data_IF_132002127661
#
_entry.id   IF_132002127661
#
_cell.length_a   1.000
_cell.length_b   1.000
_cell.length_c   1.000
_cell.angle_alpha   90.00
_cell.angle_beta   90.00
_cell.angle_gamma   90.00
#
_symmetry.space_group_name_H-M   'P 1'
#
loop_
_entity.id
_entity.type
_entity.pdbx_description
1 polymer ?
#
# COMPACT_ATOMS: atom_id res chain seq x y z
N UNK A 1 -11.67 -23.43 -2.50
CA UNK A 1 -10.55 -23.46 -3.48
C UNK A 1 -11.05 -21.87 -4.13
N UNK A 2 -11.16 -20.89 -3.04
CA UNK A 2 -11.03 -19.21 -3.12
C UNK A 2 -9.88 -18.93 -3.28
N UNK A 3 -8.76 -18.67 -3.79
CA UNK A 3 -8.18 -17.47 -4.34
C UNK A 3 -7.21 -17.16 -3.18
N UNK A 4 -6.23 -17.50 -3.16
CA UNK A 4 -4.72 -16.42 -3.15
C UNK A 4 -5.45 -15.28 -4.29
N UNK A 5 -5.86 -14.41 -3.62
CA UNK A 5 -6.52 -13.20 -3.99
C UNK A 5 -4.57 -12.77 -5.05
N UNK A 6 -5.12 -12.52 -5.97
CA UNK A 6 -3.46 -12.16 -6.75
C UNK A 6 -2.57 -11.15 -6.25
N UNK A 7 -1.88 -11.31 -5.69
CA UNK A 7 -0.81 -10.32 -5.06
C UNK A 7 -1.15 -9.16 -6.26
N UNK A 8 -1.37 -7.88 -6.10
CA UNK A 8 -0.99 -6.89 -7.38
C UNK A 8 0.10 -6.34 -7.14
N UNK A 9 1.14 -6.29 -8.44
CA UNK A 9 2.51 -5.71 -8.75
C UNK A 9 1.31 -4.86 -9.55
N UNK A 10 2.45 -3.42 -9.40
CA UNK A 10 2.83 -2.32 -10.61
C UNK A 10 3.70 -3.15 -11.34
N UNK A 11 3.58 -3.03 -12.47
CA UNK A 11 4.67 -3.15 -13.92
C UNK A 11 4.57 -1.72 -14.55
N UNK A 12 5.93 -1.72 -15.04
CA UNK A 12 6.67 -1.23 -16.11
C UNK A 12 7.31 -1.41 -16.87
N UNK A 13 7.97 -1.05 -17.80
CA UNK A 13 8.80 -1.55 -19.20
C UNK A 13 10.04 -0.53 -18.97
N UNK A 14 11.75 -0.96 -18.89
CA UNK A 14 12.47 -0.35 -18.83
C UNK A 14 13.77 -1.41 -19.85
N UNK A 15 14.14 -0.99 -20.79
CA UNK A 15 15.13 -1.31 -21.89
C UNK A 15 14.58 -2.90 -22.01
N UNK A 16 13.34 -2.80 -22.93
CA UNK A 16 13.22 -4.00 -22.97
C UNK A 16 12.44 -5.32 -21.58
N UNK A 17 12.80 -5.21 -20.83
CA UNK A 17 12.50 -5.49 -19.19
C UNK A 17 11.54 -5.35 -18.71
N UNK A 18 10.47 -6.26 -18.16
CA UNK A 18 9.08 -5.68 -17.10
C UNK A 18 9.74 -6.01 -15.49
N UNK A 19 9.32 -5.14 -15.16
CA UNK A 19 9.94 -4.46 -13.74
C UNK A 19 8.53 -4.90 -12.74
N UNK A 20 8.58 -5.05 -12.26
CA UNK A 20 7.34 -5.83 -10.96
C UNK A 20 7.78 -5.11 -9.62
N UNK A 21 6.74 -4.08 -9.26
CA UNK A 21 7.13 -3.90 -8.03
C UNK A 21 6.02 -3.75 -7.21
N UNK A 22 5.95 -4.68 -5.65
CA UNK A 22 5.17 -4.66 -4.76
C UNK A 22 5.51 -3.67 -3.62
N UNK A 23 4.95 -2.81 -2.83
CA UNK A 23 4.95 -1.89 -1.82
C UNK A 23 4.31 -3.06 -0.67
N UNK A 24 4.39 -4.53 0.02
CA UNK A 24 4.07 -4.74 1.12
C UNK A 24 4.71 -4.00 2.28
N UNK A 25 4.22 -4.48 3.59
CA UNK A 25 4.63 -3.88 5.20
C UNK A 25 6.13 -4.23 4.85
N UNK A 26 6.70 -5.04 4.59
CA UNK A 26 8.26 -5.58 4.79
C UNK A 26 9.28 -4.29 3.92
N UNK A 27 8.22 -4.14 2.98
CA UNK A 27 9.02 -3.12 1.75
C UNK A 27 8.94 -1.71 2.26
N UNK A 28 7.84 -1.02 2.99
CA UNK A 28 8.00 -0.12 3.75
C UNK A 28 8.77 0.12 4.97
N UNK A 29 9.13 -0.90 5.91
CA UNK A 29 10.34 -1.70 6.68
C UNK A 29 11.30 -1.61 6.43
N UNK A 30 11.55 -2.05 5.29
CA UNK A 30 12.67 -1.85 4.75
C UNK A 30 13.45 -0.27 4.52
N UNK A 31 12.57 0.45 3.81
CA UNK A 31 13.13 1.66 3.75
C UNK A 31 13.08 2.59 4.37
N UNK A 32 12.11 2.35 6.27
CA UNK A 32 12.47 2.58 7.35
C UNK A 32 13.68 2.49 7.97
N UNK A 33 14.37 1.30 7.78
CA UNK A 33 15.79 0.96 7.96
C UNK A 33 16.81 1.91 7.54
N UNK A 34 16.47 2.32 6.15
CA UNK A 34 17.42 3.35 5.56
C UNK A 34 16.82 4.90 5.85
N UNK A 35 16.56 4.80 6.51
CA UNK A 35 15.95 6.33 7.18
C UNK A 35 15.06 7.23 6.14
N UNK A 36 14.52 6.06 4.88
CA UNK A 36 13.52 6.98 4.23
C UNK A 36 11.92 6.74 4.53
N UNK A 37 11.24 7.21 4.34
CA UNK A 37 9.85 7.58 4.68
C UNK A 37 9.00 6.69 3.18
N UNK A 38 7.84 6.26 3.14
CA UNK A 38 7.36 6.20 2.05
C UNK A 38 6.80 7.17 1.54
N UNK A 39 6.53 8.34 2.33
CA UNK A 39 5.64 9.17 1.88
C UNK A 39 6.80 10.26 1.66
N UNK A 40 8.40 10.52 1.33
CA UNK A 40 8.97 10.84 1.02
C UNK A 40 9.04 11.04 -0.66
N UNK A 41 8.54 9.52 -1.52
CA UNK A 41 7.93 9.38 -2.87
C UNK A 41 7.36 10.66 -3.45
N UNK A 42 6.23 11.44 -2.30
CA UNK A 42 5.14 12.42 -2.63
C UNK A 42 5.79 13.59 -2.44
N UNK A 43 7.28 13.90 -1.89
CA UNK A 43 7.63 15.38 -1.63
C UNK A 43 8.42 15.72 -2.89
N UNK A 44 8.72 16.47 -3.16
CA UNK A 44 9.38 16.99 -4.57
C UNK A 44 10.95 17.27 -4.72
N UNK A 45 11.28 16.84 -4.14
CA UNK A 45 12.97 16.75 -4.04
C UNK A 45 13.30 15.23 -3.65
N UNK A 46 13.23 14.50 -4.15
CA UNK A 46 14.06 13.19 -4.16
C UNK A 46 15.42 13.23 -5.03
N UNK A 47 16.40 12.23 -4.57
CA UNK A 47 17.66 12.08 -4.79
C UNK A 47 17.41 10.93 -5.63
N UNK A 48 18.51 10.84 -6.62
CA UNK A 48 18.68 9.49 -7.27
C UNK A 48 18.95 8.23 -6.35
N UNK A 49 19.70 8.32 -5.80
CA UNK A 49 19.96 7.55 -4.20
C UNK A 49 18.57 6.99 -3.59
N UNK A 50 17.99 8.22 -3.25
CA UNK A 50 16.56 7.51 -2.64
C UNK A 50 15.67 7.07 -3.94
N UNK A 51 15.22 6.95 -4.99
CA UNK A 51 14.83 6.24 -5.97
C UNK A 51 15.27 4.77 -6.23
N UNK A 52 16.68 4.83 -6.21
CA UNK A 52 17.46 3.21 -6.41
C UNK A 52 16.92 2.90 -4.74
N UNK A 53 16.51 2.92 -3.33
CA UNK A 53 16.31 2.58 -2.18
C UNK A 53 14.86 1.81 -2.58
N UNK A 54 14.07 2.89 -3.30
CA UNK A 54 12.71 2.68 -3.23
C UNK A 54 12.26 1.77 -4.83
N UNK A 55 13.28 1.45 -5.37
CA UNK A 55 12.87 0.24 -6.33
C UNK A 55 13.55 -0.84 -5.77
N UNK A 56 14.84 -1.13 -4.88
CA UNK A 56 15.16 -2.01 -3.69
C UNK A 56 13.59 -2.48 -2.67
N UNK A 57 13.36 -1.78 -2.50
CA UNK A 57 12.27 -1.75 -0.83
C UNK A 57 11.14 -2.63 -1.98
N UNK A 58 10.79 -2.48 -3.25
CA UNK A 58 9.67 -2.65 -3.97
C UNK A 58 9.93 -4.59 -4.61
N UNK A 59 11.28 -4.59 -4.05
CA UNK A 59 11.39 -5.84 -5.06
C UNK A 59 12.19 -6.45 -6.17
N UNK A 60 12.56 -5.21 -6.53
CA UNK A 60 13.68 -5.13 -7.73
C UNK A 60 14.68 -5.72 -7.77
N UNK A 61 15.14 -6.87 -8.10
CA UNK A 61 16.14 -8.24 -7.99
C UNK A 61 17.52 -7.42 -8.70
N UNK A 62 17.20 -6.45 -9.79
CA UNK A 62 18.64 -6.07 -10.68
C UNK A 62 19.30 -4.76 -9.54
N UNK A 63 20.49 -4.71 -10.51
CA UNK A 63 20.98 -3.24 -10.22
C UNK A 63 19.98 -1.90 -10.38
N UNK A 64 19.86 -1.03 -9.77
CA UNK A 64 18.80 -0.02 -9.63
C UNK A 64 19.29 1.17 -10.76
N UNK A 65 20.79 1.43 -10.26
CA UNK A 65 21.33 2.36 -11.02
C UNK A 65 21.09 2.21 -12.69
N UNK A 66 21.39 0.51 -13.09
CA UNK A 66 20.91 0.75 -14.72
C UNK A 66 19.53 1.62 -15.27
N UNK A 67 18.73 1.29 -14.15
CA UNK A 67 17.11 1.81 -14.32
C UNK A 67 17.00 3.30 -14.43
N UNK A 68 17.48 3.69 -13.20
CA UNK A 68 17.89 5.36 -13.28
C UNK A 68 18.47 5.57 -14.40
N UNK A 69 19.99 5.57 -14.52
CA UNK A 69 20.29 5.94 -16.02
C UNK A 69 19.36 5.48 -17.33
N UNK A 70 18.38 4.30 -17.32
CA UNK A 70 18.09 4.03 -18.26
C UNK A 70 16.72 4.81 -18.64
N UNK A 71 16.31 5.47 -17.89
CA UNK A 71 15.02 5.57 -17.57
C UNK A 71 15.16 7.52 -17.34
N UNK A 72 16.08 7.95 -16.63
CA UNK A 72 15.59 9.23 -15.99
C UNK A 72 15.51 9.02 -14.55
N UNK A 73 15.45 9.80 -13.75
CA UNK A 73 14.92 10.40 -12.29
C UNK A 73 13.60 10.50 -12.35
N UNK A 74 12.87 12.14 -13.29
CA UNK A 74 12.25 11.82 -13.20
C UNK A 74 10.96 11.16 -13.68
N UNK A 75 10.61 10.55 -14.92
CA UNK A 75 10.74 9.13 -15.16
C UNK A 75 10.32 7.67 -14.21
N UNK A 76 11.44 7.53 -13.55
CA UNK A 76 11.49 6.73 -12.64
C UNK A 76 10.53 7.31 -11.60
N UNK A 77 10.47 8.66 -11.02
CA UNK A 77 10.04 8.37 -10.21
C UNK A 77 8.38 8.89 -9.96
N UNK A 78 7.89 8.84 -11.56
CA UNK A 78 6.55 8.72 -11.48
C UNK A 78 6.30 7.55 -11.67
N UNK A 79 6.57 6.20 -11.92
CA UNK A 79 6.57 4.91 -11.40
C UNK A 79 6.47 4.28 -9.98
N UNK A 80 7.57 4.97 -9.20
CA UNK A 80 7.90 4.44 -8.28
C UNK A 80 6.29 5.19 -6.95
N UNK A 81 6.19 6.15 -7.82
CA UNK A 81 4.68 7.12 -6.80
C UNK A 81 3.65 6.49 -7.04
N UNK A 82 3.46 5.75 -8.48
CA UNK A 82 2.28 5.27 -8.76
C UNK A 82 1.99 3.51 -7.75
N UNK A 83 3.73 2.81 -8.04
CA UNK A 83 3.87 2.13 -7.41
C UNK A 83 3.40 1.97 -5.65
N UNK A 84 3.94 2.80 -4.95
CA UNK A 84 3.21 3.11 -4.00
C UNK A 84 1.87 3.81 -3.63
N UNK A 85 1.30 4.47 -4.28
CA UNK A 85 0.10 4.94 -4.40
C UNK A 85 -0.92 3.82 -4.86
N UNK A 86 -0.39 2.65 -5.19
CA UNK A 86 -1.07 1.39 -5.68
C UNK A 86 -1.39 0.55 -4.02
N UNK A 87 -0.36 0.46 -3.26
CA UNK A 87 -0.24 0.10 -1.92
C UNK A 87 -0.85 0.77 -1.04
N UNK A 88 -1.32 1.68 -1.42
CA UNK A 88 -1.90 3.09 0.04
C UNK A 88 -3.11 2.83 0.00
N UNK A 89 -4.02 2.52 1.13
CA UNK A 89 -5.54 2.58 1.03
C UNK A 89 -6.14 4.14 0.27
N UNK A 90 -7.06 4.17 -0.23
CA UNK A 90 -8.05 5.15 -1.14
C UNK A 90 -8.57 6.12 0.16
N UNK A 91 -8.22 6.90 0.22
CA UNK A 91 -8.63 7.77 0.71
C UNK A 91 -10.20 8.10 0.29
N UNK A 92 -11.38 7.41 0.95
CA UNK A 92 -12.87 7.55 1.11
C UNK A 92 -12.95 8.67 1.80
N UNK A 93 -12.78 10.08 1.09
CA UNK A 93 -13.33 10.98 1.82
C UNK A 93 -14.89 11.53 2.31
N UNK A 94 -15.17 10.23 2.72
CA UNK A 94 -16.34 9.67 3.48
C UNK A 94 -16.13 9.31 5.00
N UNK A 95 -14.53 9.09 5.11
CA UNK A 95 -14.41 8.52 6.31
C UNK A 95 -13.99 9.56 7.07
N UNK A 96 -14.71 9.79 8.20
CA UNK A 96 -14.81 10.71 9.02
C UNK A 96 -13.29 10.50 9.80
N UNK A 97 -12.94 11.88 10.03
CA UNK A 97 -11.31 12.01 10.47
C UNK A 97 -11.84 12.05 12.20
N UNK A 98 -11.39 11.16 13.08
CA UNK A 98 -11.83 11.28 14.41
C UNK A 98 -10.88 12.55 14.95
N UNK A 99 -11.98 13.59 15.77
CA UNK A 99 -10.56 14.86 15.95
C UNK A 99 -9.60 14.38 16.97
N UNK A 100 -8.97 14.14 17.11
CA UNK A 100 -7.65 14.70 17.99
C UNK A 100 -6.64 13.36 17.61
N UNK A 101 -6.83 12.74 16.88
CA UNK A 101 -5.55 11.73 16.37
C UNK A 101 -5.08 12.42 15.09
N UNK A 102 -3.59 12.00 15.23
CA UNK A 102 -2.63 12.45 14.21
C UNK A 102 -2.39 11.33 13.42
N UNK A 103 -2.86 11.72 12.16
CA UNK A 103 -3.08 9.99 11.27
C UNK A 103 -1.63 9.34 10.75
N UNK A 104 -0.50 10.01 11.16
CA UNK A 104 0.54 9.48 10.78
C UNK A 104 1.51 8.26 11.36
N UNK A 105 1.43 8.31 12.89
CA UNK A 105 2.50 7.13 13.22
C UNK A 105 1.70 6.18 13.99
N UNK A 106 0.89 6.74 14.54
CA UNK A 106 -0.43 5.44 15.31
C UNK A 106 -0.93 4.18 14.80
N UNK A 107 -1.19 4.70 13.19
CA UNK A 107 -1.90 3.96 12.16
C UNK A 107 -1.04 2.69 12.00
N UNK A 108 -0.12 2.56 12.16
CA UNK A 108 1.07 1.02 11.83
C UNK A 108 1.08 0.00 13.12
N UNK A 109 1.00 0.49 13.94
CA UNK A 109 1.09 -0.51 15.17
C UNK A 109 -0.45 -0.80 15.61
N UNK A 110 -1.73 0.31 15.25
CA UNK A 110 -3.16 0.07 15.62
C UNK A 110 -3.86 -1.02 14.79
N UNK A 111 -2.77 -0.96 13.19
CA UNK A 111 -3.48 -1.64 12.09
C UNK A 111 -2.93 -3.00 12.53
N UNK A 112 -1.56 -3.28 12.54
CA UNK A 112 -1.05 -4.68 13.41
C UNK A 112 -1.80 -5.18 14.01
N UNK A 113 -2.48 -4.21 15.51
CA UNK A 113 -3.19 -4.63 16.32
C UNK A 113 -4.34 -5.50 15.97
N UNK A 114 -4.72 -4.64 14.73
CA UNK A 114 -6.39 -4.92 14.33
C UNK A 114 -6.30 -6.23 13.92
N UNK A 115 -5.55 -6.18 13.12
CA UNK A 115 -5.49 -7.55 12.00
C UNK A 115 -4.84 -8.53 12.81
N UNK A 116 -3.85 -8.70 13.66
CA UNK A 116 -2.91 -9.79 14.52
C UNK A 116 -3.58 -10.23 15.49
N UNK A 117 -4.19 -9.26 16.29
CA UNK A 117 -4.97 -9.06 17.76
C UNK A 117 -6.42 -9.80 17.69
N UNK A 118 -7.17 -9.27 16.99
CA UNK A 118 -8.50 -9.06 16.81
C UNK A 118 -8.89 -10.10 15.45
N UNK A 119 -8.43 -9.54 14.32
CA UNK A 119 -8.98 -10.66 13.20
C UNK A 119 -8.22 -11.81 13.28
N UNK A 120 -6.74 -12.07 14.12
CA UNK A 120 -6.21 -13.40 14.71
C UNK A 120 -5.61 -14.07 13.43
N UNK A 121 -4.71 -12.55 12.80
CA UNK A 121 -4.57 -13.30 11.52
C UNK A 121 -2.41 -13.40 11.79
N UNK A 122 -1.50 -14.49 11.32
CA UNK A 122 -0.40 -14.52 11.65
C UNK A 122 0.36 -13.29 11.41
N UNK A 123 1.66 -13.33 12.01
CA UNK A 123 2.05 -11.66 11.67
C UNK A 123 2.77 -12.04 10.29
N UNK A 124 2.89 -12.95 9.27
CA UNK A 124 3.26 -13.06 8.09
C UNK A 124 2.17 -12.51 7.07
N UNK A 125 0.91 -12.42 7.56
CA UNK A 125 0.25 -11.85 6.69
C UNK A 125 0.11 -10.51 6.39
N UNK A 126 0.34 -9.89 7.55
CA UNK A 126 0.25 -8.40 8.07
C UNK A 126 1.29 -8.14 7.14
N UNK A 127 2.77 -8.57 7.30
CA UNK A 127 4.11 -8.03 6.49
C UNK A 127 4.03 -8.51 4.99
N UNK A 128 3.17 -9.24 4.52
CA UNK A 128 3.39 -9.66 3.27
C UNK A 128 1.81 -8.69 2.71
N UNK A 129 1.02 -8.58 3.09
CA UNK A 129 -0.05 -7.80 2.76
C UNK A 129 0.51 -5.99 2.32
N UNK A 130 0.31 -5.53 1.36
CA UNK A 130 0.08 -3.99 1.24
C UNK A 130 -0.97 -3.52 2.30
N UNK A 131 -0.43 -2.01 2.81
CA UNK A 131 -1.89 -1.52 3.88
C UNK A 131 -2.93 -1.18 3.21
N UNK A 132 -3.00 -1.14 1.90
CA UNK A 132 -4.55 -1.00 1.18
C UNK A 132 -5.03 -2.37 1.74
N UNK A 133 -4.74 -3.24 1.61
CA UNK A 133 -5.14 -5.07 1.56
C UNK A 133 -5.69 -5.20 2.83
N UNK A 134 -5.11 -4.80 3.86
CA UNK A 134 -5.09 -4.69 5.81
C UNK A 134 -6.19 -3.74 5.56
N UNK A 135 -6.23 -2.63 5.16
CA UNK A 135 -7.13 -1.62 5.60
C UNK A 135 -8.64 -2.10 4.70
N UNK A 136 -8.80 -2.39 3.90
CA UNK A 136 -9.95 -3.36 3.31
C UNK A 136 -10.21 -4.65 3.41
N UNK A 137 -9.50 -5.04 4.06
CA UNK A 137 -9.56 -6.78 5.04
C UNK A 137 -10.14 -6.20 6.28
N UNK A 138 -9.31 -5.34 7.41
CA UNK A 138 -10.15 -5.29 8.52
C UNK A 138 -11.34 -4.36 7.97
N UNK A 139 -11.81 -3.37 7.38
CA UNK A 139 -13.03 -2.42 7.04
C UNK A 139 -14.29 -3.88 6.62
N UNK A 140 -14.33 -4.80 5.80
CA UNK A 140 -14.58 -5.95 5.67
C UNK A 140 -15.20 -6.78 7.07
N UNK A 141 -14.09 -6.85 7.61
CA UNK A 141 -14.19 -7.77 8.87
C UNK A 141 -15.06 -6.57 9.97
N UNK A 142 -14.87 -5.65 10.31
CA UNK A 142 -15.48 -4.57 11.05
C UNK A 142 -16.84 -4.30 10.83
N UNK A 143 -17.55 -4.17 9.57
CA UNK A 143 -18.50 -4.27 9.13
C UNK A 143 -19.34 -5.76 9.43
N UNK A 144 -18.56 -7.09 9.10
CA UNK A 144 -19.18 -8.00 8.97
C UNK A 144 -19.32 -8.58 10.60
N UNK A 145 -18.50 -7.83 11.71
CA UNK A 145 -18.83 -7.30 13.09
C UNK A 145 -19.68 -6.90 13.57
N UNK A 146 -20.47 -5.95 12.68
CA UNK A 146 -21.14 -5.21 13.38
C UNK A 146 -20.67 -3.57 14.31
N UNK A 147 -19.38 -3.69 14.01
CA UNK A 147 -17.88 -2.06 14.32
C UNK A 147 -18.09 -1.56 13.27
N UNK A 148 -18.44 -1.61 12.23
CA UNK A 148 -18.62 -0.21 11.56
C UNK A 148 -19.94 -0.14 10.64
N UNK A 149 -20.68 0.61 9.95
CA UNK A 149 -21.40 1.12 9.17
C UNK A 149 -21.20 0.85 7.88
N UNK A 150 -22.14 -0.05 7.14
CA UNK A 150 -21.34 0.02 5.65
C UNK A 150 -21.83 1.80 4.95
N UNK A 151 -20.63 1.69 4.11
CA UNK A 151 -20.94 2.89 3.40
C UNK A 151 -22.80 3.57 2.79
N UNK A 152 -23.00 4.59 2.89
CA UNK A 152 -23.67 4.96 1.95
C UNK A 152 -24.25 4.40 0.25
N UNK A 153 -23.51 4.65 0.15
CA UNK A 153 -23.06 4.36 -1.74
C UNK A 153 -23.68 2.47 -1.73
N UNK A 154 -23.23 1.75 -0.66
CA UNK A 154 -23.50 0.32 -0.58
C UNK A 154 -24.77 0.42 -0.32
N UNK A 155 -25.63 0.74 0.43
CA UNK A 155 -26.54 0.66 0.72
C UNK A 155 -27.64 0.82 -0.65
N UNK A 156 -27.06 1.93 -1.83
CA UNK A 156 -27.94 2.21 -2.74
C UNK A 156 -28.03 1.09 -3.41
N UNK A 157 -26.84 0.40 -3.66
CA UNK A 157 -26.70 -1.42 -4.37
C UNK A 157 -27.92 -2.26 -4.42
N UNK A 158 -27.83 -2.23 -2.61
CA UNK A 158 -28.51 -3.54 -2.08
C UNK A 158 -30.27 -3.28 -2.37
N UNK A 159 -30.58 -2.27 -2.41
CA UNK A 159 -32.11 -1.68 -2.85
C UNK A 159 -32.29 -2.28 -3.92
N UNK A 160 -31.46 -2.19 -5.21
CA UNK A 160 -32.28 -2.40 -6.65
C UNK A 160 -32.47 -4.09 -6.94
N UNK A 161 -32.09 -4.96 -6.38
CA UNK A 161 -32.11 -6.36 -6.50
C UNK A 161 -33.42 -6.83 -5.70
N UNK A 162 -34.26 -6.21 -5.49
CA UNK A 162 -35.43 -6.82 -4.57
C UNK A 162 -36.50 -6.16 -5.49
N UNK A 163 -37.03 -6.36 -6.74
CA UNK A 163 -38.34 -6.57 -7.50
C UNK A 163 -38.38 -7.40 -8.12
#
# INVERSE_FOLDING_TARGET
MFTELTKQYYRFECGGSVISLRYDMTAFLRLEERGISYEDIFRGRITGAVLCEFLKAGGYPGDPELILHGMGGPVLWTHLRAAVLLALPVRDPLVIDIPGEDPGEADMKRLRGLICDIMRKPEEFFWSSTMRELVERWQAFAIAKGYMKKPERMQMFDTEGME
#
